data_IF_605462438510
#
_entry.id   IF_605462438510
#
_cell.length_a   1.000
_cell.length_b   1.000
_cell.length_c   1.000
_cell.angle_alpha   90.00
_cell.angle_beta   90.00
_cell.angle_gamma   90.00
#
_symmetry.space_group_name_H-M   'P 1'
#
loop_
_entity.id
_entity.type
_entity.pdbx_description
1 polymer ?
#
# COMPACT_ATOMS: atom_id res chain seq x y z
N UNK A 1 -8.19 0.51 -11.93
CA UNK A 1 -8.41 0.47 -10.50
C UNK A 1 -7.14 -0.42 -10.16
N UNK A 2 -6.39 0.54 -9.19
CA UNK A 2 -5.44 -0.24 -8.86
C UNK A 2 -5.09 -0.49 -7.44
N UNK A 3 -4.85 -1.75 -6.84
CA UNK A 3 -5.19 -2.37 -5.79
C UNK A 3 -4.48 -1.88 -4.15
N UNK A 4 -5.25 -1.90 -3.40
CA UNK A 4 -4.18 -1.71 -2.18
C UNK A 4 -2.89 -1.78 -1.83
N UNK A 5 -2.22 -3.14 -2.39
CA UNK A 5 -1.01 -3.55 -2.37
C UNK A 5 -0.44 -2.98 -3.36
N UNK A 6 -0.88 -2.41 -4.46
CA UNK A 6 0.05 -1.77 -5.61
C UNK A 6 0.41 -0.35 -4.89
N UNK A 7 -0.87 0.72 -4.68
CA UNK A 7 -0.77 1.74 -4.31
C UNK A 7 0.32 1.73 -2.97
N UNK A 8 0.54 0.55 -2.04
CA UNK A 8 1.75 0.60 -0.87
C UNK A 8 2.68 0.51 -1.49
N UNK A 9 2.83 -0.68 -2.36
CA UNK A 9 3.83 -0.18 -3.12
C UNK A 9 4.26 1.03 -3.60
N UNK A 10 3.49 2.28 -4.55
CA UNK A 10 3.96 3.02 -4.81
C UNK A 10 4.41 4.18 -3.46
N UNK A 11 3.72 4.40 -2.72
CA UNK A 11 3.94 5.04 -1.35
C UNK A 11 5.17 4.43 -1.02
N UNK A 12 5.76 3.60 -0.97
CA UNK A 12 6.78 3.25 -0.08
C UNK A 12 7.81 2.91 -0.79
N UNK A 13 7.94 3.02 -2.20
CA UNK A 13 8.55 3.41 -3.32
C UNK A 13 9.33 5.10 -3.28
N UNK A 14 8.02 5.75 -3.28
CA UNK A 14 8.43 7.31 -3.24
C UNK A 14 8.99 8.07 -2.12
N UNK A 15 8.86 7.05 -1.05
CA UNK A 15 9.46 7.03 0.25
C UNK A 15 10.68 6.55 0.54
N UNK A 16 11.33 5.52 -0.61
CA UNK A 16 12.18 5.26 -0.27
C UNK A 16 12.73 3.72 0.61
N UNK A 17 11.52 3.35 1.27
CA UNK A 17 11.50 2.62 2.29
C UNK A 17 11.86 0.91 1.32
N UNK A 18 12.20 0.17 1.65
CA UNK A 18 12.74 -1.13 2.02
C UNK A 18 11.45 -2.09 1.88
N UNK A 19 11.07 -3.05 1.05
CA UNK A 19 9.50 -4.53 1.96
C UNK A 19 10.16 -4.88 3.13
N UNK A 20 11.82 -4.76 3.38
CA UNK A 20 12.22 -5.04 4.81
C UNK A 20 11.43 -4.45 6.02
N UNK A 21 11.75 -3.25 5.64
CA UNK A 21 10.99 -2.11 6.43
C UNK A 21 9.88 -2.12 7.02
N UNK A 22 9.35 -2.77 5.81
CA UNK A 22 7.22 -2.47 6.24
C UNK A 22 6.55 -3.89 6.59
N UNK A 23 7.29 -4.71 5.97
CA UNK A 23 6.28 -5.79 6.15
C UNK A 23 7.23 -6.97 7.33
N UNK A 24 8.47 -7.01 8.05
CA UNK A 24 9.12 -7.96 8.97
C UNK A 24 8.26 -7.51 9.83
N UNK A 25 7.92 -8.70 10.57
CA UNK A 25 7.07 -8.99 11.92
C UNK A 25 5.45 -8.61 11.45
N UNK A 26 5.05 -8.82 10.08
CA UNK A 26 3.79 -8.51 10.13
C UNK A 26 2.95 -9.82 8.95
N UNK A 27 3.73 -10.09 8.19
CA UNK A 27 3.63 -10.32 6.38
C UNK A 27 5.40 -11.71 6.21
N UNK A 28 4.96 -12.80 5.46
CA UNK A 28 6.11 -13.33 5.15
C UNK A 28 6.45 -12.61 3.89
N UNK A 29 7.86 -12.35 3.42
CA UNK A 29 8.50 -11.77 2.28
C UNK A 29 7.39 -12.46 0.73
N UNK A 30 6.89 -13.15 0.44
CA UNK A 30 6.56 -14.05 -0.89
C UNK A 30 5.45 -13.64 -0.88
N UNK A 31 4.64 -13.40 0.48
CA UNK A 31 3.39 -12.75 0.53
C UNK A 31 2.88 -10.47 -0.08
N UNK A 32 4.18 -10.44 1.09
CA UNK A 32 4.01 -9.21 0.71
C UNK A 32 4.49 -8.72 -0.83
N UNK A 33 5.27 -9.69 -1.72
CA UNK A 33 5.44 -9.67 -2.95
C UNK A 33 4.91 -9.73 -3.95
N UNK A 34 3.47 -10.36 -3.38
CA UNK A 34 2.39 -11.33 -3.97
C UNK A 34 1.03 -9.74 -3.83
N UNK A 35 1.07 -9.26 -2.68
CA UNK A 35 0.07 -8.12 -2.13
C UNK A 35 0.58 -6.73 -2.95
N UNK A 36 1.84 -6.79 -2.68
CA UNK A 36 2.53 -4.93 -3.86
C UNK A 36 2.00 -6.08 -4.84
N UNK A 37 2.02 -6.71 -5.59
CA UNK A 37 1.61 -6.57 -6.80
C UNK A 37 -0.31 -6.91 -7.51
N UNK A 38 -1.03 -6.50 -6.17
CA UNK A 38 -2.38 -6.86 -6.51
C UNK A 38 -2.84 -7.95 -6.58
N UNK A 39 -1.80 -9.18 -6.03
CA UNK A 39 -2.80 -10.44 -6.76
C UNK A 39 -2.77 -11.17 -5.49
N UNK A 40 -2.85 -10.56 -4.61
CA UNK A 40 -3.71 -11.20 -3.34
C UNK A 40 -3.95 -9.95 -2.18
N UNK A 41 -5.35 -10.43 -1.46
CA UNK A 41 -6.00 -9.76 -0.14
C UNK A 41 -5.16 -9.71 0.62
N UNK A 42 -5.43 -8.53 1.79
CA UNK A 42 -4.81 -8.37 2.78
C UNK A 42 -6.10 -8.53 3.54
N UNK A 43 -5.59 -8.89 5.51
CA UNK A 43 -7.49 -8.36 6.12
C UNK A 43 -6.78 -6.78 6.57
N UNK A 44 -8.17 -6.00 7.02
CA UNK A 44 -8.24 -4.81 7.69
C UNK A 44 -6.78 -4.37 8.67
N UNK A 45 -6.80 -5.30 9.25
CA UNK A 45 -5.84 -5.13 10.54
C UNK A 45 -4.60 -5.29 9.97
N UNK A 46 -3.96 -6.17 8.93
CA UNK A 46 -2.42 -6.30 9.06
C UNK A 46 -2.29 -5.13 7.98
N UNK A 47 -3.34 -4.78 7.24
CA UNK A 47 -3.35 -3.39 6.26
C UNK A 47 -2.94 -2.54 7.23
N UNK A 48 -3.54 -1.84 8.39
CA UNK A 48 -3.30 -1.07 9.46
C UNK A 48 -2.02 -0.93 9.81
N UNK A 49 -1.69 -1.88 10.34
CA UNK A 49 -0.34 -2.25 10.59
C UNK A 49 0.88 -1.74 9.60
N UNK A 50 0.75 -2.40 7.97
CA UNK A 50 1.31 -1.72 6.83
C UNK A 50 1.20 -0.13 6.45
N UNK A 51 0.58 0.54 6.53
CA UNK A 51 0.18 1.80 6.58
C UNK A 51 0.77 2.39 7.47
N UNK A 52 0.60 1.87 8.90
CA UNK A 52 1.26 2.97 9.94
C UNK A 52 2.95 2.83 10.00
N UNK A 53 3.28 1.80 9.58
CA UNK A 53 4.87 1.84 9.06
C UNK A 53 5.13 2.66 7.82
N UNK A 54 4.19 2.81 7.00
CA UNK A 54 4.94 3.75 5.98
C UNK A 54 4.90 5.59 6.54
N UNK A 55 4.34 5.37 7.97
CA UNK A 55 4.37 7.05 8.39
C UNK A 55 3.31 7.89 7.40
N UNK A 56 2.06 7.06 7.25
CA UNK A 56 0.84 7.40 6.24
C UNK A 56 -0.25 6.97 7.63
N UNK A 57 -1.04 7.82 7.73
CA UNK A 57 -2.58 7.66 8.51
C UNK A 57 -3.41 7.03 7.47
N UNK A 58 -4.60 5.85 8.18
CA UNK A 58 -5.30 4.98 7.06
C UNK A 58 -6.24 6.26 6.69
N UNK A 59 -6.72 7.05 7.19
CA UNK A 59 -7.02 8.15 6.45
C UNK A 59 -6.65 8.73 5.04
N UNK A 60 -5.25 9.46 5.08
CA UNK A 60 -4.81 9.86 3.77
C UNK A 60 -4.12 8.71 3.14
N UNK A 61 -4.07 7.44 3.74
CA UNK A 61 -4.31 6.18 2.65
C UNK A 61 -5.29 6.11 1.61
N UNK A 62 -6.68 6.40 2.24
CA UNK A 62 -7.71 5.92 1.75
C UNK A 62 -7.82 7.26 0.43
N UNK A 63 -7.57 8.29 1.10
CA UNK A 63 -7.61 9.31 -0.39
C UNK A 63 -7.01 9.49 -1.23
N UNK A 64 -5.73 8.93 -0.68
CA UNK A 64 -4.38 9.05 -2.01
C UNK A 64 -5.20 7.49 -3.02
N UNK A 65 -5.78 6.67 -2.46
CA UNK A 65 -6.69 5.52 -2.98
C UNK A 65 -7.77 6.34 -3.80
N UNK A 66 -8.59 7.31 -3.15
CA UNK A 66 -10.03 7.05 -4.19
C UNK A 66 -9.39 8.82 -4.77
N UNK A 67 -8.04 9.62 -4.97
CA UNK A 67 -7.51 10.00 -5.90
C UNK A 67 -6.97 9.17 -7.30
N UNK A 68 -6.49 8.26 -6.42
CA UNK A 68 -5.72 7.07 -8.26
C UNK A 68 -7.41 6.84 -8.77
N UNK A 69 -8.07 6.56 -7.85
CA UNK A 69 -9.63 6.09 -8.69
C UNK A 69 -10.04 6.96 -9.27
N UNK A 70 -9.72 8.80 -9.25
CA UNK A 70 -10.14 9.66 -10.25
C UNK A 70 -9.65 9.44 -11.51
N UNK A 71 -9.95 9.06 -13.11
CA UNK A 71 -8.72 10.07 -13.71
C UNK A 71 -8.66 11.03 -13.91
N UNK A 72 -7.70 11.42 -14.11
CA UNK A 72 -7.30 13.31 -14.23
C UNK A 72 -8.13 13.27 -15.88
N UNK A 73 -9.99 14.76 -15.70
CA UNK A 73 -10.40 15.01 -16.64
C UNK A 73 -9.34 16.01 -16.70
N UNK A 74 -8.55 15.89 -18.24
CA UNK A 74 -7.95 16.92 -19.11
C UNK A 74 -9.30 17.91 -19.08
N UNK A 75 -9.15 18.87 -18.94
CA UNK A 75 -9.41 19.89 -19.44
C UNK A 75 -9.29 20.34 -20.99
#
# INVERSE_FOLDING_TARGET
MISYGELIRQIRQSKKISQKEVYTGVISKSYAIEFEKGTHAISSLLLEKIVAKLMVSMEEFFLMYHQEELPEKED
#
